data_IF_985928971200
#
_entry.id   IF_985928971200
#
_cell.length_a   1.000
_cell.length_b   1.000
_cell.length_c   1.000
_cell.angle_alpha   90.00
_cell.angle_beta   90.00
_cell.angle_gamma   90.00
#
_symmetry.space_group_name_H-M   'P 1'
#
loop_
_entity.id
_entity.type
_entity.pdbx_description
1 polymer ?
#
# COMPACT_ATOMS: atom_id res chain seq x y z
N UNK A 1 -15.74 -8.44 12.55
CA UNK A 1 -15.93 -8.98 11.09
C UNK A 1 -16.92 -8.97 10.04
N UNK A 2 -18.33 -9.24 10.25
CA UNK A 2 -19.21 -9.01 9.57
C UNK A 2 -19.34 -7.62 9.28
N UNK A 3 -18.88 -6.48 9.97
CA UNK A 3 -18.93 -5.10 10.17
C UNK A 3 -18.43 -4.58 8.89
N UNK A 4 -17.09 -4.93 9.38
CA UNK A 4 -15.86 -4.32 8.47
C UNK A 4 -15.73 -4.95 7.01
N UNK A 5 -16.69 -6.11 6.83
CA UNK A 5 -17.01 -6.64 5.92
C UNK A 5 -17.73 -6.08 4.55
N UNK A 6 -18.67 -5.85 5.49
CA UNK A 6 -20.26 -4.63 5.19
C UNK A 6 -19.48 -3.23 4.72
N UNK A 7 -18.58 -2.64 5.55
CA UNK A 7 -18.14 -1.35 5.54
C UNK A 7 -17.24 -1.61 4.16
N UNK A 8 -16.86 -2.38 3.38
CA UNK A 8 -16.05 -2.76 2.43
C UNK A 8 -16.51 -2.89 1.22
N UNK A 9 -17.80 -3.82 1.33
CA UNK A 9 -18.89 -3.96 0.26
C UNK A 9 -19.55 -2.65 0.19
N UNK A 10 -20.16 -1.87 1.09
CA UNK A 10 -20.79 -0.97 1.23
C UNK A 10 -19.97 0.12 0.31
N UNK A 11 -18.57 0.10 0.09
CA UNK A 11 -17.42 1.22 -0.56
C UNK A 11 -17.96 0.61 -2.31
N UNK A 12 -17.28 -0.56 -2.09
CA UNK A 12 -17.99 -1.06 -3.87
C UNK A 12 -19.12 -0.60 -3.74
N UNK A 13 -20.24 -0.99 -3.56
CA UNK A 13 -21.65 -0.83 -3.79
C UNK A 13 -21.93 0.46 -4.05
N UNK A 14 -21.47 1.39 -3.57
CA UNK A 14 -21.87 3.15 -3.46
C UNK A 14 -20.82 4.02 -4.71
N UNK A 15 -19.81 2.62 -5.00
CA UNK A 15 -18.64 3.20 -6.01
C UNK A 15 -18.95 4.52 -7.33
N UNK A 16 -20.06 3.58 -7.51
CA UNK A 16 -20.59 4.38 -9.25
C UNK A 16 -21.10 5.98 -8.65
N UNK A 17 -22.11 6.00 -7.40
CA UNK A 17 -21.98 7.05 -6.91
C UNK A 17 -21.04 8.30 -6.12
N UNK A 18 -19.97 7.62 -5.99
CA UNK A 18 -18.89 8.38 -5.38
C UNK A 18 -17.72 8.60 -6.23
N UNK A 19 -17.83 8.25 -7.10
CA UNK A 19 -17.02 8.69 -8.51
C UNK A 19 -16.73 10.23 -8.97
N UNK A 20 -17.83 10.50 -8.43
CA UNK A 20 -17.84 11.65 -8.66
C UNK A 20 -16.73 12.99 -7.47
N UNK A 21 -16.46 12.20 -7.09
CA UNK A 21 -15.74 12.78 -5.54
C UNK A 21 -14.40 12.67 -5.81
N UNK A 22 -13.70 11.82 -7.09
CA UNK A 22 -12.65 11.98 -7.52
C UNK A 22 -11.51 13.30 -7.52
N UNK A 23 -12.09 14.23 -8.69
CA UNK A 23 -11.85 15.59 -8.49
C UNK A 23 -12.08 16.40 -7.34
N UNK A 24 -13.02 15.87 -6.29
CA UNK A 24 -13.42 17.16 -4.95
C UNK A 24 -11.90 16.84 -4.15
N UNK A 25 -11.12 18.10 -4.08
CA UNK A 25 -9.92 18.49 -3.74
C UNK A 25 -9.82 18.36 -1.76
N UNK A 26 -11.12 18.76 -1.64
CA UNK A 26 -11.63 18.70 -0.02
C UNK A 26 -11.89 17.65 0.49
N UNK A 27 -12.67 16.51 -0.17
CA UNK A 27 -13.12 15.14 -0.01
C UNK A 27 -11.78 14.64 0.48
N UNK A 28 -10.76 14.58 -0.46
CA UNK A 28 -9.47 14.11 -0.55
C UNK A 28 -8.27 13.93 0.67
N UNK A 29 -8.86 15.61 0.56
CA UNK A 29 -7.94 16.74 1.63
C UNK A 29 -8.07 16.37 2.97
N UNK A 30 -9.06 16.25 3.66
CA UNK A 30 -9.94 15.60 4.84
C UNK A 30 -9.50 14.47 5.28
N UNK A 31 -9.56 13.48 4.19
CA UNK A 31 -9.51 11.78 4.25
C UNK A 31 -8.14 11.80 4.51
N UNK A 32 -7.18 12.12 3.73
CA UNK A 32 -6.53 12.58 3.60
C UNK A 32 -5.21 13.00 4.91
N UNK A 33 -5.70 13.83 5.54
CA UNK A 33 -5.03 14.81 6.75
C UNK A 33 -5.48 13.96 7.74
N UNK A 34 -6.77 13.26 7.46
CA UNK A 34 -7.34 12.17 8.72
C UNK A 34 -6.20 10.80 8.80
N UNK A 35 -6.15 10.22 7.91
CA UNK A 35 -4.85 9.01 7.74
C UNK A 35 -3.39 9.89 8.12
N UNK A 36 -3.23 11.15 7.53
CA UNK A 36 -1.79 11.03 8.22
C UNK A 36 -1.85 11.39 9.70
N UNK A 37 -2.51 12.34 9.87
CA UNK A 37 -2.43 12.69 11.36
C UNK A 37 -3.00 11.43 12.59
N UNK A 38 -3.80 10.73 12.23
CA UNK A 38 -3.48 9.68 12.76
C UNK A 38 -2.80 8.47 13.07
N UNK A 39 -2.13 8.34 11.73
CA UNK A 39 -0.60 7.78 11.69
C UNK A 39 0.07 8.40 12.52
N UNK A 40 0.48 9.81 12.23
CA UNK A 40 1.31 10.01 13.02
C UNK A 40 1.01 10.75 14.63
N UNK A 41 0.18 11.14 14.79
CA UNK A 41 -0.39 11.49 16.17
C UNK A 41 -0.85 10.49 17.05
N UNK A 42 -1.29 9.05 16.58
CA UNK A 42 -2.10 8.41 17.48
C UNK A 42 -0.78 6.97 17.19
N UNK A 43 0.01 6.90 16.69
CA UNK A 43 1.08 6.03 15.86
C UNK A 43 2.58 6.63 15.96
N UNK A 44 2.92 7.34 15.74
CA UNK A 44 4.66 7.82 16.24
C UNK A 44 4.71 8.38 17.28
N UNK A 45 3.52 10.04 17.78
CA UNK A 45 4.15 10.37 19.01
C UNK A 45 4.18 9.62 20.11
N UNK A 46 3.34 8.25 20.80
CA UNK A 46 3.72 7.15 21.43
C UNK A 46 4.79 6.86 21.47
N UNK A 47 5.57 6.61 20.31
CA UNK A 47 7.53 6.14 20.74
C UNK A 47 7.87 7.30 20.83
N UNK A 48 7.55 8.50 20.42
CA UNK A 48 8.60 9.46 20.75
C UNK A 48 8.58 10.44 22.27
N UNK A 49 7.60 9.85 23.32
CA UNK A 49 7.15 9.96 24.22
C UNK A 49 7.36 8.92 24.97
N UNK A 50 8.62 8.19 25.80
CA UNK A 50 8.76 6.93 26.81
C UNK A 50 7.94 6.53 27.71
N UNK A 51 7.37 7.70 28.59
CA UNK A 51 6.80 7.46 29.52
C UNK A 51 5.63 7.18 29.12
N UNK A 52 4.89 6.69 27.75
CA UNK A 52 3.62 6.28 27.58
C UNK A 52 3.36 5.03 27.17
N UNK A 53 4.71 4.70 27.13
CA UNK A 53 5.08 3.22 26.87
C UNK A 53 6.12 2.41 28.02
N UNK A 54 5.62 2.41 29.01
CA UNK A 54 6.06 2.00 30.44
C UNK A 54 6.40 0.47 30.42
N UNK A 55 6.30 -0.27 29.58
CA UNK A 55 6.21 -1.46 29.37
C UNK A 55 7.54 -2.20 27.96
N UNK A 56 8.00 -0.85 27.72
CA UNK A 56 8.76 -1.45 26.54
C UNK A 56 10.29 -1.06 26.68
N UNK A 57 10.38 -2.21 28.57
CA UNK A 57 11.78 -2.88 28.52
C UNK A 57 12.98 -2.84 27.57
N UNK A 58 13.70 -2.34 28.32
CA UNK A 58 14.79 -2.18 26.99
C UNK A 58 16.07 -3.54 26.26
N UNK A 59 14.65 -4.42 26.57
CA UNK A 59 15.08 -5.83 25.41
C UNK A 59 15.41 -5.27 24.19
N UNK A 60 16.48 -5.77 23.34
CA UNK A 60 16.84 -5.85 22.34
C UNK A 60 15.19 -6.14 21.22
N UNK A 61 14.34 -6.64 21.39
CA UNK A 61 13.45 -6.77 20.63
C UNK A 61 12.29 -5.40 20.77
N UNK A 62 11.99 -4.58 22.13
CA UNK A 62 11.69 -3.74 21.73
C UNK A 62 12.02 -2.70 21.41
N UNK A 63 13.32 -2.78 21.53
CA UNK A 63 14.48 -1.88 20.90
C UNK A 63 14.16 -1.65 19.57
N UNK A 64 14.39 -2.52 18.96
CA UNK A 64 13.94 -3.18 17.72
C UNK A 64 12.45 -2.60 16.99
N UNK A 65 11.95 -2.85 17.48
CA UNK A 65 10.09 -2.75 16.95
C UNK A 65 9.71 -0.93 16.88
N UNK A 66 10.69 -0.78 17.92
CA UNK A 66 10.48 1.39 18.34
C UNK A 66 11.31 1.70 17.01
N UNK A 67 12.46 0.97 16.78
CA UNK A 67 12.94 1.46 15.77
C UNK A 67 12.58 1.24 14.23
N UNK A 68 12.06 0.14 14.36
CA UNK A 68 11.17 0.33 12.74
C UNK A 68 9.97 0.74 12.27
N UNK A 69 8.93 1.01 13.40
CA UNK A 69 7.81 1.74 13.57
C UNK A 69 8.72 3.55 13.72
N UNK A 70 9.31 3.58 14.09
CA UNK A 70 9.54 5.40 14.11
C UNK A 70 9.93 5.70 12.40
N UNK A 71 11.18 4.53 12.11
CA UNK A 71 11.60 4.63 10.04
C UNK A 71 10.42 4.12 9.42
N UNK A 72 9.37 3.68 9.85
CA UNK A 72 8.02 3.51 8.56
C UNK A 72 8.26 1.98 8.32
N UNK A 73 9.29 0.97 8.12
CA UNK A 73 9.28 -0.15 7.63
C UNK A 73 8.58 -0.92 6.99
N UNK A 74 7.35 -0.32 8.18
CA UNK A 74 5.72 -1.60 7.32
C UNK A 74 5.32 -0.31 6.52
N UNK A 75 5.05 -0.96 5.89
CA UNK A 75 4.25 -0.87 4.44
C UNK A 75 2.60 0.06 4.58
N UNK A 76 2.07 -0.74 5.46
CA UNK A 76 0.75 -0.13 5.99
C UNK A 76 0.69 1.25 6.63
N UNK A 77 1.69 1.14 7.54
CA UNK A 77 1.86 3.13 8.12
C UNK A 77 2.83 3.81 6.98
N UNK A 78 3.68 3.25 6.45
CA UNK A 78 4.48 4.38 4.85
C UNK A 78 3.28 4.62 4.42
N UNK A 79 2.14 4.05 3.65
CA UNK A 79 1.46 4.09 2.79
C UNK A 79 0.31 5.06 3.41
N UNK A 80 -0.54 5.21 4.78
CA UNK A 80 -1.35 6.03 5.47
C UNK A 80 -0.49 7.35 5.65
N UNK A 81 0.92 7.33 5.48
CA UNK A 81 1.49 8.49 5.72
C UNK A 81 2.09 9.30 4.29
N UNK A 82 2.25 8.68 3.66
CA UNK A 82 2.88 9.12 2.06
C UNK A 82 1.41 9.35 1.02
N UNK A 83 0.56 8.10 1.53
CA UNK A 83 -0.96 8.52 0.50
C UNK A 83 -1.66 9.63 1.13
N UNK A 84 -1.53 9.92 2.47
CA UNK A 84 -2.11 10.79 3.10
C UNK A 84 -1.60 12.10 2.90
N UNK A 85 -0.40 12.57 2.83
CA UNK A 85 0.16 13.68 2.18
C UNK A 85 0.31 14.11 0.60
N UNK A 86 0.06 12.98 0.04
CA UNK A 86 -0.19 13.00 -1.66
C UNK A 86 -1.66 13.45 -1.31
N UNK A 87 -2.41 12.91 -0.66
CA UNK A 87 -3.84 12.96 -1.20
C UNK A 87 -4.37 14.51 -0.54
N UNK A 88 -3.79 15.40 0.31
CA UNK A 88 -3.43 16.84 0.85
C UNK A 88 -3.17 17.74 -0.16
N UNK A 89 -1.85 17.04 -0.76
CA UNK A 89 -1.21 18.13 -1.43
C UNK A 89 -1.07 18.21 -2.81
N UNK A 90 -1.25 17.10 -3.15
CA UNK A 90 -1.30 16.11 -4.61
C UNK A 90 -2.84 16.22 -5.25
N UNK A 91 -2.50 17.21 -6.45
CA UNK A 91 -4.11 17.62 -6.92
C UNK A 91 -4.29 15.92 -8.06
N UNK A 92 -3.25 15.51 -8.23
CA UNK A 92 -3.36 14.15 -8.88
C UNK A 92 -3.11 12.78 -8.60
N UNK A 93 -4.00 12.45 -8.61
CA UNK A 93 -4.28 11.45 -7.68
C UNK A 93 -2.88 9.84 -8.61
N UNK A 94 -2.44 9.93 -9.48
CA UNK A 94 -2.13 8.63 -10.70
C UNK A 94 -0.70 8.38 -9.21
N UNK A 95 0.11 8.52 -8.47
CA UNK A 95 1.40 7.86 -7.59
C UNK A 95 -0.17 7.21 -6.40
N UNK A 96 -0.64 7.59 -5.84
CA UNK A 96 -1.48 7.40 -4.62
C UNK A 96 -2.20 5.98 -4.93
N UNK A 97 -3.42 6.12 -6.64
CA UNK A 97 -3.52 5.14 -7.12
C UNK A 97 -3.08 4.17 -7.39
N UNK A 98 -1.53 4.50 -8.17
CA UNK A 98 -0.55 3.15 -8.10
C UNK A 98 -0.43 2.67 -6.93
N UNK A 99 -0.21 3.01 -5.76
CA UNK A 99 -0.29 2.00 -4.76
C UNK A 99 -1.35 1.47 -4.04
N UNK A 100 -2.77 1.61 -4.38
CA UNK A 100 -3.84 1.61 -3.74
C UNK A 100 -3.82 -0.22 -3.84
N UNK A 101 -3.28 -1.11 -4.69
CA UNK A 101 -3.72 -2.34 -4.91
C UNK A 101 -2.04 -2.93 -4.16
N UNK A 102 -1.25 -2.65 -3.52
CA UNK A 102 -0.26 -2.71 -2.58
C UNK A 102 -1.15 -2.41 -1.40
N UNK A 103 -1.31 -1.26 -1.05
CA UNK A 103 -1.93 -0.82 0.57
C UNK A 103 -3.09 -2.27 0.71
N UNK A 104 -3.71 -2.16 -0.64
CA UNK A 104 -5.10 -3.48 -0.14
C UNK A 104 -4.56 -4.49 -0.02
N UNK A 105 -4.05 -5.07 -0.71
CA UNK A 105 -3.51 -6.64 -0.58
C UNK A 105 -2.66 -6.56 1.05
N UNK A 106 -1.95 -5.76 1.55
CA UNK A 106 -1.12 -5.59 3.10
C UNK A 106 -2.17 -5.39 4.27
N UNK A 107 -3.04 -4.68 3.45
CA UNK A 107 -4.44 -4.05 4.46
C UNK A 107 -5.09 -5.69 4.73
N UNK A 108 -5.53 -6.42 3.66
CA UNK A 108 -6.31 -7.17 3.91
C UNK A 108 -5.44 -8.29 4.16
N UNK A 109 -4.37 -9.16 4.10
CA UNK A 109 -3.75 -10.19 4.72
C UNK A 109 -3.95 -9.99 6.00
N UNK A 110 -2.97 -8.56 6.47
CA UNK A 110 -2.86 -8.37 8.28
C UNK A 110 -4.10 -8.46 8.66
N UNK A 111 -5.26 -7.81 8.29
CA UNK A 111 -6.72 -8.10 8.75
C UNK A 111 -6.73 -9.11 9.12
N UNK A 112 -7.26 -9.94 8.01
CA UNK A 112 -8.07 -11.36 7.64
C UNK A 112 -7.02 -12.37 8.12
N UNK A 113 -5.38 -11.80 8.20
CA UNK A 113 -4.74 -13.38 8.28
C UNK A 113 -4.19 -13.72 10.31
N UNK A 114 -3.88 -12.06 10.80
CA UNK A 114 -3.62 -12.45 12.09
C UNK A 114 -4.54 -11.44 13.03
N UNK A 115 -5.30 -10.10 12.80
CA UNK A 115 -6.29 -9.31 13.57
C UNK A 115 -7.53 -10.75 13.50
N UNK A 116 -7.70 -11.37 12.74
CA UNK A 116 -9.01 -12.54 12.79
C UNK A 116 -8.48 -13.84 13.70
N UNK A 117 -7.30 -14.17 14.03
CA UNK A 117 -6.64 -15.18 14.77
C UNK A 117 -6.75 -13.97 15.97
N UNK A 118 -6.54 -13.33 15.87
CA UNK A 118 -6.41 -12.73 17.54
C UNK A 118 -7.87 -12.43 17.91
N UNK A 119 -8.46 -11.81 17.07
CA UNK A 119 -10.07 -11.39 17.48
C UNK A 119 -10.61 -12.91 17.77
N UNK A 120 -10.38 -14.29 17.42
CA UNK A 120 -11.09 -15.80 17.76
C UNK A 120 -10.46 -15.97 19.15
N UNK A 121 -10.13 -15.41 20.18
CA UNK A 121 -9.29 -15.65 21.10
C UNK A 121 -9.88 -14.57 22.08
N UNK A 122 -10.79 -13.83 21.92
CA UNK A 122 -11.64 -12.95 22.94
C UNK A 122 -13.33 -13.64 22.09
N UNK A 123 -14.08 -12.90 23.39
CA UNK A 123 -15.48 -13.85 23.55
C UNK A 123 -16.52 -12.88 23.92
N UNK A 124 -17.42 -13.15 23.43
CA UNK A 124 -18.78 -12.28 23.73
C UNK A 124 -18.54 -10.54 23.52
N UNK A 125 -18.69 -9.61 24.85
CA UNK A 125 -18.73 -8.08 24.32
C UNK A 125 -16.95 -7.38 23.91
N UNK A 126 -16.12 -8.37 24.49
CA UNK A 126 -14.96 -8.35 23.94
C UNK A 126 -14.68 -8.13 22.86
N UNK A 127 -15.25 -9.13 21.89
CA UNK A 127 -15.36 -9.76 20.12
C UNK A 127 -15.47 -7.83 19.79
N UNK A 128 -16.51 -7.21 20.41
CA UNK A 128 -17.35 -5.70 19.26
C UNK A 128 -16.17 -5.30 19.84
N UNK A 129 -15.89 -5.03 20.96
CA UNK A 129 -14.41 -3.92 21.67
C UNK A 129 -13.36 -3.92 20.70
N UNK A 130 -12.71 -5.35 20.50
CA UNK A 130 -11.95 -5.63 19.48
C UNK A 130 -12.18 -5.15 18.00
N UNK A 131 -13.31 -5.30 17.15
CA UNK A 131 -13.48 -5.01 16.01
C UNK A 131 -14.10 -3.59 15.94
N UNK A 132 -14.11 -2.86 17.01
CA UNK A 132 -14.30 -1.13 16.53
C UNK A 132 -13.65 -0.67 17.23
N UNK A 133 -12.67 -1.06 18.46
CA UNK A 133 -11.77 0.02 18.97
C UNK A 133 -10.77 -1.38 19.04
N UNK A 134 -10.61 -2.14 19.35
CA UNK A 134 -9.10 -3.17 19.36
C UNK A 134 -8.82 -3.23 20.69
N UNK A 135 -7.91 -3.92 21.35
CA UNK A 135 -7.73 -3.98 22.86
C UNK A 135 -6.26 -3.97 22.49
N UNK A 136 -5.86 -2.32 23.99
CA UNK A 136 -4.65 -2.59 24.40
C UNK A 136 -3.66 -1.70 23.12
N UNK A 137 -2.55 -2.09 22.80
CA UNK A 137 -1.88 -1.82 21.37
C UNK A 137 -2.53 -2.15 20.27
N UNK A 138 -2.85 -3.13 20.15
CA UNK A 138 -3.58 -3.90 18.75
C UNK A 138 -5.18 -3.15 18.49
N UNK A 139 -5.11 -2.37 19.13
CA UNK A 139 -6.76 -0.93 18.70
C UNK A 139 -5.94 0.20 17.57
N UNK A 140 -4.82 0.66 17.59
CA UNK A 140 -4.01 1.18 17.11
C UNK A 140 -4.01 0.47 15.24
N UNK A 141 -3.34 -0.64 15.54
CA UNK A 141 -3.08 -1.46 14.67
C UNK A 141 -4.00 -1.81 13.66
N UNK A 142 -5.39 -1.92 14.26
CA UNK A 142 -5.82 -2.55 13.64
C UNK A 142 -6.72 -1.21 12.82
N UNK A 143 -7.06 -0.48 13.89
CA UNK A 143 -7.94 0.95 13.13
C UNK A 143 -6.64 1.60 12.34
N UNK A 144 -5.67 1.42 11.81
CA UNK A 144 -4.58 1.45 10.86
C UNK A 144 -5.03 0.99 9.29
N UNK A 145 -5.34 -0.17 9.57
CA UNK A 145 -5.35 -1.40 8.77
C UNK A 145 -6.51 -1.50 8.18
N UNK A 146 -7.73 -1.20 8.48
CA UNK A 146 -9.04 -0.84 8.27
C UNK A 146 -9.14 0.61 7.86
N UNK A 147 -8.84 1.50 8.26
CA UNK A 147 -8.37 2.66 7.36
C UNK A 147 -7.71 2.75 5.93
N UNK A 148 -6.04 2.11 6.34
CA UNK A 148 -5.46 1.90 5.24
C UNK A 148 -6.25 1.31 3.40
N UNK A 149 -6.87 -0.24 4.58
CA UNK A 149 -7.80 -0.93 3.51
C UNK A 149 -9.05 -0.07 3.43
N UNK A 150 -9.88 0.82 3.57
CA UNK A 150 -10.90 1.76 3.01
C UNK A 150 -10.43 2.58 1.99
N UNK A 151 -9.23 3.42 2.65
CA UNK A 151 -9.14 4.10 1.24
C UNK A 151 -8.21 3.80 0.09
N UNK A 152 -7.56 2.68 0.26
CA UNK A 152 -6.76 1.75 -0.72
C UNK A 152 -8.06 1.49 -1.47
N UNK A 153 -8.84 0.91 -1.11
CA UNK A 153 -10.34 0.33 -1.64
C UNK A 153 -11.08 1.40 -2.63
N UNK A 154 -11.48 2.67 -1.68
CA UNK A 154 -11.65 3.77 -2.30
C UNK A 154 -10.91 4.27 -3.70
N UNK A 155 -9.97 4.55 -3.53
CA UNK A 155 -9.05 4.76 -4.61
C UNK A 155 -9.01 3.95 -5.84
N UNK A 156 -9.35 2.39 -5.60
CA UNK A 156 -9.45 1.64 -6.73
C UNK A 156 -11.18 1.59 -6.88
N UNK A 157 -11.74 1.79 -6.33
CA UNK A 157 -13.35 1.71 -6.91
C UNK A 157 -13.72 3.10 -7.30
N UNK A 158 -12.86 4.72 -6.79
CA UNK A 158 -13.74 5.60 -7.14
C UNK A 158 -12.95 6.20 -8.01
N UNK A 159 -11.51 6.11 -8.15
CA UNK A 159 -10.54 6.74 -9.21
C UNK A 159 -11.27 6.62 -10.31
N UNK A 160 -10.52 6.67 -11.35
CA UNK A 160 -10.76 6.58 -13.11
C UNK A 160 -9.42 6.48 -13.87
N UNK A 161 -9.48 6.01 -14.35
CA UNK A 161 -8.10 6.03 -15.62
C UNK A 161 -7.22 5.55 -15.17
N UNK A 162 -7.49 4.03 -14.50
CA UNK A 162 -6.26 3.35 -14.81
C UNK A 162 -5.67 2.85 -16.19
N UNK A 163 -4.38 2.94 -15.96
CA UNK A 163 -3.45 2.57 -17.09
C UNK A 163 -2.18 1.50 -17.01
N UNK A 164 -1.77 0.55 -17.98
CA UNK A 164 -0.69 0.05 -17.87
C UNK A 164 0.57 0.77 -17.05
N UNK A 165 0.45 1.71 -17.19
CA UNK A 165 1.55 2.49 -16.60
C UNK A 165 1.99 2.27 -14.82
N UNK A 166 0.16 2.35 -14.57
CA UNK A 166 0.14 2.46 -13.14
C UNK A 166 0.78 1.03 -12.60
N UNK A 167 0.88 -0.31 -13.23
CA UNK A 167 2.04 -1.30 -13.37
C UNK A 167 2.81 -0.90 -13.01
N UNK A 168 3.64 -0.50 -13.92
CA UNK A 168 5.04 0.42 -14.23
C UNK A 168 5.30 0.86 -12.49
N UNK A 169 4.15 1.87 -12.36
CA UNK A 169 4.82 2.83 -11.08
C UNK A 169 4.22 1.90 -9.77
N UNK A 170 3.82 0.64 -9.68
CA UNK A 170 4.01 -0.08 -8.60
C UNK A 170 4.64 -0.78 -8.56
N UNK A 171 5.68 -1.40 -9.35
CA UNK A 171 6.97 -2.29 -9.24
C UNK A 171 8.23 -0.91 -9.56
N UNK A 172 8.08 0.25 -9.90
CA UNK A 172 8.85 1.01 -9.27
C UNK A 172 9.29 1.24 -8.10
N UNK A 173 7.54 2.04 -7.39
CA UNK A 173 7.71 1.86 -5.88
C UNK A 173 7.87 1.03 -4.86
N UNK A 174 7.30 -0.47 -5.22
CA UNK A 174 8.01 -1.57 -4.46
C UNK A 174 9.76 -1.70 -4.61
N UNK A 175 10.24 -1.14 -5.51
CA UNK A 175 11.49 -1.63 -5.99
C UNK A 175 12.22 -0.03 -5.22
N UNK A 176 11.79 0.74 -5.13
CA UNK A 176 12.25 1.81 -3.74
C UNK A 176 11.77 1.47 -3.03
N UNK A 177 10.82 1.15 -1.96
CA UNK A 177 10.44 0.98 -1.00
C UNK A 177 11.39 -0.76 -0.17
N UNK A 178 11.19 -1.53 -1.02
CA UNK A 178 12.75 -2.64 -0.79
C UNK A 178 13.93 -1.97 -0.24
N UNK A 179 14.44 -1.18 -1.43
CA UNK A 179 15.93 -1.15 -1.33
C UNK A 179 15.77 0.07 -0.10
N UNK A 180 14.67 1.03 0.47
CA UNK A 180 14.44 1.63 1.26
C UNK A 180 14.96 1.25 2.98
N UNK A 181 13.65 -0.11 2.79
CA UNK A 181 14.04 -0.91 3.63
C UNK A 181 15.50 -1.62 4.18
N UNK A 182 15.89 -2.17 3.21
CA UNK A 182 17.10 -2.81 2.76
C UNK A 182 18.48 -2.15 3.70
N UNK A 183 18.22 -0.62 2.82
CA UNK A 183 19.28 0.57 3.83
C UNK A 183 18.98 1.19 5.51
N UNK A 184 17.74 0.95 5.38
CA UNK A 184 17.52 1.21 6.95
C UNK A 184 18.16 0.12 7.74
N UNK A 185 17.90 -1.34 7.06
CA UNK A 185 18.47 -2.29 7.97
C UNK A 185 19.60 -2.57 8.02
N UNK A 186 20.71 -2.46 7.25
CA UNK A 186 21.90 -2.09 7.16
C UNK A 186 22.59 -1.10 8.06
N UNK A 187 22.08 0.17 8.15
CA UNK A 187 22.73 1.37 8.74
C UNK A 187 22.07 0.97 9.96
N UNK A 188 20.90 1.13 10.57
CA UNK A 188 21.07 0.62 11.99
C UNK A 188 20.55 -0.96 12.27
N UNK A 189 21.59 -1.40 12.95
CA UNK A 189 22.24 -2.54 13.09
C UNK A 189 21.10 -3.31 14.49
N UNK A 190 20.29 -1.73 15.09
CA UNK A 190 19.33 -2.28 15.94
C UNK A 190 18.05 -2.87 15.43
N UNK A 191 17.61 -2.79 14.00
CA UNK A 191 16.84 -2.96 13.56
C UNK A 191 17.08 -4.55 13.45
N UNK A 192 16.73 -5.32 14.10
CA UNK A 192 16.93 -6.72 14.42
C UNK A 192 15.73 -8.41 14.73
N UNK A 193 14.50 -7.03 14.52
CA UNK A 193 12.88 -7.61 14.86
C UNK A 193 12.26 -7.19 13.85
N UNK A 194 11.56 -7.35 12.83
CA UNK A 194 10.91 -6.23 12.20
C UNK A 194 9.80 -6.98 11.08
N UNK A 195 8.89 -5.89 11.23
CA UNK A 195 7.45 -6.34 10.28
C UNK A 195 7.81 -6.58 8.84
N UNK A 196 8.98 -6.35 8.50
CA UNK A 196 9.76 -6.35 6.88
C UNK A 196 9.91 -7.12 6.42
N UNK A 197 10.12 -8.63 7.34
CA UNK A 197 10.39 -10.32 6.43
C UNK A 197 11.37 -10.16 5.84
N UNK A 198 12.29 -9.65 5.99
CA UNK A 198 14.02 -9.71 5.43
C UNK A 198 14.44 -10.88 6.40
N UNK A 199 14.56 -10.68 7.86
CA UNK A 199 15.45 -11.38 8.58
C UNK A 199 14.66 -12.35 8.96
N UNK A 200 15.77 -13.76 9.69
CA UNK A 200 14.97 -14.69 9.82
C UNK A 200 13.84 -14.80 11.42
N UNK A 201 14.21 -13.65 11.87
CA UNK A 201 13.55 -13.64 13.37
C UNK A 201 12.07 -13.28 12.25
N UNK A 202 11.98 -12.61 11.96
CA UNK A 202 10.60 -12.17 11.64
C UNK A 202 9.33 -13.47 11.08
N UNK A 203 10.08 -14.46 11.13
CA UNK A 203 9.32 -16.09 10.36
C UNK A 203 9.62 -16.61 11.74
N UNK A 204 9.96 -16.50 12.34
CA UNK A 204 10.24 -17.82 14.21
C UNK A 204 9.14 -17.28 15.13
N UNK A 205 9.08 -18.71 15.69
CA UNK A 205 8.18 -18.36 16.95
C UNK A 205 8.44 -16.80 17.55
N UNK A 206 7.22 -15.79 17.19
CA UNK A 206 7.05 -14.90 18.41
C UNK A 206 7.66 -13.38 17.02
N UNK A 207 7.65 -13.86 15.85
CA UNK A 207 7.88 -13.08 14.86
C UNK A 207 6.52 -12.46 14.00
N UNK A 208 6.67 -11.47 13.13
CA UNK A 208 5.14 -10.84 12.84
C UNK A 208 4.47 -11.58 11.62
N UNK A 209 5.57 -12.45 10.88
CA UNK A 209 4.81 -13.49 9.73
C UNK A 209 5.24 -14.63 10.22
N UNK A 210 5.27 -15.54 11.62
CA UNK A 210 4.97 -16.83 12.08
C UNK A 210 3.61 -17.06 11.51
N UNK A 211 2.66 -16.55 11.61
CA UNK A 211 1.32 -17.00 10.66
C UNK A 211 1.70 -17.57 8.96
N UNK A 212 1.97 -16.63 8.66
CA UNK A 212 2.38 -16.80 7.25
C UNK A 212 3.41 -18.25 7.05
N UNK A 213 4.55 -18.07 7.55
CA UNK A 213 5.46 -19.35 7.65
C UNK A 213 4.70 -20.47 8.00
N UNK A 214 3.58 -20.79 8.59
CA UNK A 214 2.40 -22.05 9.47
C UNK A 214 2.05 -22.01 7.67
N UNK A 215 1.66 -20.95 7.10
CA UNK A 215 0.24 -21.59 6.55
C UNK A 215 1.15 -21.96 4.87
N UNK A 216 2.32 -21.11 4.83
CA UNK A 216 3.04 -21.37 3.73
C UNK A 216 3.76 -22.89 3.66
N UNK A 217 4.10 -23.03 4.90
CA UNK A 217 4.87 -24.04 4.87
C UNK A 217 6.15 -24.43 4.87
N UNK A 218 7.26 -23.17 4.06
CA UNK A 218 8.48 -22.87 3.35
C UNK A 218 9.11 -22.58 4.43
N UNK A 219 10.34 -23.04 4.33
CA UNK A 219 11.34 -22.79 5.48
C UNK A 219 11.85 -21.19 5.03
N UNK A 220 12.65 -20.54 6.14
CA UNK A 220 13.43 -19.61 6.07
C UNK A 220 15.21 -20.17 5.22
N UNK A 221 15.17 -19.49 3.93
CA UNK A 221 14.82 -17.47 3.64
C UNK A 221 13.83 -18.14 2.20
N UNK A 222 13.68 -19.10 1.76
CA UNK A 222 12.81 -19.61 1.06
C UNK A 222 11.02 -18.98 0.53
N UNK A 223 10.98 -19.04 1.95
CA UNK A 223 9.66 -18.33 2.65
C UNK A 223 9.65 -17.07 1.99
N UNK A 224 10.61 -16.29 1.43
CA UNK A 224 10.87 -14.79 1.22
C UNK A 224 10.49 -14.75 -0.67
N UNK A 225 10.81 -15.54 -1.43
CA UNK A 225 11.15 -14.89 -2.67
C UNK A 225 9.38 -15.90 -3.09
N UNK A 226 8.90 -17.17 -2.13
CA UNK A 226 7.88 -17.67 -2.48
C UNK A 226 6.67 -16.38 -1.67
N UNK A 227 6.69 -15.95 -0.89
CA UNK A 227 5.79 -14.43 -0.31
C UNK A 227 5.66 -13.77 -1.23
N UNK A 228 6.78 -13.29 -1.85
CA UNK A 228 7.06 -12.22 -2.53
C UNK A 228 6.37 -12.52 -4.05
N UNK A 229 6.60 -14.06 -4.72
CA UNK A 229 5.78 -14.16 -5.55
C UNK A 229 4.00 -14.61 -5.46
N UNK A 230 3.62 -14.58 -4.82
CA UNK A 230 2.22 -14.85 -4.37
C UNK A 230 1.77 -12.95 -3.99
N UNK A 231 2.12 -12.50 -3.49
CA UNK A 231 2.16 -10.71 -3.23
C UNK A 231 1.71 -10.13 -4.33
N UNK A 232 3.29 -10.26 -5.70
CA UNK A 232 2.85 -9.56 -6.64
C UNK A 232 1.82 -10.50 -7.44
N UNK A 233 1.68 -11.57 -7.73
CA UNK A 233 0.22 -12.15 -8.23
C UNK A 233 -0.89 -11.75 -7.89
N UNK A 234 -0.84 -11.60 -6.88
CA UNK A 234 -2.05 -11.23 -5.89
C UNK A 234 -2.24 -9.37 -6.39
N UNK A 235 -1.57 -8.47 -6.28
CA UNK A 235 -1.47 -7.46 -6.78
C UNK A 235 -1.91 -6.83 -7.86
N UNK A 236 -1.28 -7.89 -9.04
CA UNK A 236 -1.67 -7.90 -10.64
C UNK A 236 -2.81 -8.67 -10.70
N UNK A 237 -3.70 -8.83 -9.76
CA UNK A 237 -4.82 -9.70 -9.90
C UNK A 237 -5.79 -8.51 -9.86
N UNK A 238 -5.60 -7.84 -8.64
CA UNK A 238 -6.41 -6.94 -8.02
C UNK A 238 -6.44 -5.62 -9.43
N UNK A 239 -5.65 -5.33 -9.42
CA UNK A 239 -4.73 -4.20 -10.56
C UNK A 239 -5.68 -4.35 -12.20
N UNK A 240 -5.72 -5.79 -12.61
CA UNK A 240 -6.14 -6.66 -13.53
C UNK A 240 -7.99 -6.41 -13.70
N UNK A 241 -8.30 -6.83 -12.59
CA UNK A 241 -9.83 -6.76 -12.02
C UNK A 241 -10.32 -5.39 -12.10
N UNK A 242 -9.50 -4.34 -11.76
CA UNK A 242 -9.76 -3.00 -11.85
C UNK A 242 -9.77 -2.26 -13.21
N UNK A 243 -8.76 -2.60 -14.07
CA UNK A 243 -8.31 -2.50 -14.86
C UNK A 243 -9.25 -2.85 -16.30
N UNK A 244 -9.97 -4.09 -15.92
CA UNK A 244 -10.52 -4.73 -17.03
C UNK A 244 -11.93 -4.52 -16.84
N UNK A 245 -12.54 -4.14 -15.88
CA UNK A 245 -13.89 -3.25 -15.22
C UNK A 245 -13.93 -2.12 -16.17
N UNK A 246 -12.79 -1.26 -15.68
CA UNK A 246 -12.90 0.07 -16.72
C UNK A 246 -12.72 -0.17 -18.24
N UNK A 247 -11.93 -0.90 -18.65
CA UNK A 247 -12.06 -1.26 -20.07
C UNK A 247 -13.63 -2.06 -20.34
N UNK A 248 -14.21 -2.87 -19.78
CA UNK A 248 -15.83 -3.22 -20.47
C UNK A 248 -16.49 -2.02 -19.92
N UNK A 249 -16.72 -1.36 -18.89
CA UNK A 249 -17.53 -0.06 -18.90
C UNK A 249 -17.40 0.85 -20.14
N UNK A 250 -15.74 1.19 -20.95
CA UNK A 250 -15.72 2.23 -21.71
C UNK A 250 -16.73 1.41 -22.98
N UNK A 251 -16.19 0.23 -23.32
CA UNK A 251 -16.59 -0.82 -24.03
C UNK A 251 -18.18 -0.71 -24.45
N UNK A 252 -18.92 -0.60 -23.64
CA UNK A 252 -20.39 -0.95 -23.23
C UNK A 252 -21.11 0.40 -23.95
N UNK A 253 -20.63 1.45 -22.65
CA UNK A 253 -20.70 2.70 -22.47
C UNK A 253 -20.72 4.01 -23.95
N UNK A 254 -19.62 3.54 -24.28
CA UNK A 254 -18.74 4.26 -25.18
C UNK A 254 -17.94 3.46 -26.56
N UNK A 255 -18.51 2.76 -26.77
CA UNK A 255 -18.22 1.55 -28.30
C UNK A 255 -16.96 2.30 -29.18
N UNK A 256 -17.57 3.57 -29.58
CA UNK A 256 -17.12 4.51 -30.76
C UNK A 256 -15.65 5.31 -30.16
N UNK A 257 -15.55 5.16 -29.12
CA UNK A 257 -14.41 5.92 -28.28
C UNK A 257 -13.35 4.38 -27.86
N UNK A 258 -14.03 3.01 -27.16
CA UNK A 258 -13.03 2.20 -27.40
C UNK A 258 -12.17 2.07 -28.79
N UNK A 259 -12.92 1.59 -29.78
CA UNK A 259 -12.70 1.18 -31.31
C UNK A 259 -11.29 2.25 -31.25
N UNK A 260 -11.32 3.54 -31.41
CA UNK A 260 -10.42 4.23 -31.68
C UNK A 260 -8.91 4.82 -30.86
N UNK A 261 -9.28 3.92 -29.67
CA UNK A 261 -8.20 4.08 -28.38
C UNK A 261 -7.27 2.51 -28.46
N UNK A 262 -8.37 1.15 -29.43
CA UNK A 262 -7.16 -0.27 -29.09
C UNK A 262 -6.03 0.58 -29.36
N UNK A 263 -4.99 -0.02 -28.28
CA UNK A 263 -3.72 0.02 -28.38
C UNK A 263 -3.18 -0.76 -29.35
N UNK A 264 -3.14 -0.64 -30.38
CA UNK A 264 -2.41 -0.58 -31.19
C UNK A 264 -1.09 0.32 -30.67
N UNK A 265 -0.05 -0.90 -29.82
CA UNK A 265 0.98 -0.49 -29.47
C UNK A 265 2.29 -0.45 -30.45
N UNK A 266 1.63 0.88 -31.24
CA UNK A 266 2.20 1.38 -32.65
C UNK A 266 3.45 1.19 -32.77
N UNK A 267 4.58 0.12 -32.41
CA UNK A 267 5.84 -0.02 -32.39
C UNK A 267 6.56 0.93 -33.07
N UNK A 268 5.81 1.39 -34.29
CA UNK A 268 5.90 1.98 -35.40
C UNK A 268 6.24 3.31 -35.10
N UNK A 269 5.14 3.98 -34.44
CA UNK A 269 4.78 5.76 -33.71
C UNK A 269 6.27 5.56 -32.52
N UNK A 270 6.25 4.58 -31.39
CA UNK A 270 7.10 4.92 -30.50
C UNK A 270 8.24 4.87 -31.17
N UNK A 271 8.93 3.77 -31.85
CA UNK A 271 10.22 3.85 -32.90
C UNK A 271 10.21 5.09 -33.44
N UNK A 272 9.52 5.41 -33.82
CA UNK A 272 9.21 7.18 -34.69
C UNK A 272 9.57 8.28 -33.87
N UNK A 273 8.82 8.12 -32.78
CA UNK A 273 9.03 9.58 -31.48
C UNK A 273 10.60 9.23 -31.04
N UNK A 274 11.02 7.79 -30.55
CA UNK A 274 12.51 7.32 -30.08
C UNK A 274 13.26 8.38 -31.19
N UNK A 275 13.00 7.77 -32.44
CA UNK A 275 14.18 8.65 -33.51
C UNK A 275 14.12 9.99 -33.49
N UNK A 276 12.85 10.90 -33.58
CA UNK A 276 12.77 11.85 -33.52
C UNK A 276 13.49 12.69 -32.67
N UNK A 277 13.13 12.39 -31.10
CA UNK A 277 14.10 12.86 -30.00
C UNK A 277 15.32 12.67 -29.70
N UNK A 278 15.93 11.44 -30.89
CA UNK A 278 17.38 11.20 -31.00
C UNK A 278 18.13 12.24 -31.80
N UNK A 279 17.13 12.63 -32.99
CA UNK A 279 17.94 13.69 -34.28
C UNK A 279 17.68 14.82 -33.21
N UNK A 280 16.60 15.29 -32.83
CA UNK A 280 16.52 16.54 -32.01
C UNK A 280 17.81 16.66 -30.67
N UNK A 281 17.87 15.89 -30.28
CA UNK A 281 18.87 15.58 -29.05
C UNK A 281 20.60 15.64 -29.71
N UNK A 282 20.56 15.40 -31.04
CA UNK A 282 22.08 15.24 -31.86
C UNK A 282 22.05 16.77 -32.42
N UNK A 283 20.97 17.36 -33.01
CA UNK A 283 21.28 18.94 -33.90
C UNK A 283 21.22 19.57 -32.48
N UNK A 284 20.69 19.54 -31.55
CA UNK A 284 21.11 20.19 -30.54
C UNK A 284 22.15 20.37 -29.80
N UNK A 285 23.00 19.18 -29.81
CA UNK A 285 24.39 19.06 -29.58
C UNK A 285 25.25 19.49 -30.37
N UNK A 286 25.38 19.41 -31.47
CA UNK A 286 25.93 20.06 -32.87
C UNK A 286 26.20 21.04 -33.12
N UNK A 287 24.82 21.67 -32.23
CA UNK A 287 24.84 23.36 -32.61
C UNK A 287 25.91 23.60 -31.34
N UNK A 288 26.35 23.32 -30.03
CA UNK A 288 27.08 23.76 -28.85
C UNK A 288 28.49 23.33 -29.19
N UNK A 289 29.10 22.36 -30.57
CA UNK A 289 30.39 21.83 -30.51
C UNK A 289 30.84 22.59 -31.84
N UNK A 290 30.20 24.29 -32.55
CA UNK A 290 30.80 24.87 -32.92
C UNK A 290 31.36 26.43 -32.67
N UNK A 291 31.48 26.23 -31.00
CA UNK A 291 31.96 27.79 -30.45
C UNK A 291 33.21 27.35 -30.37
#
# INVERSE_FOLDING_TARGET
MIVVTLWFLLIIFTSRFFKRFENNRWFWFIIGGFMFFYMLIARQVQFIIPSWNASDDGSTIAVSIRHSRLLLLDICPFFSIFAGLCLMFIKNKKIVRSLAPIALFGGLITLYGELFRLANRYSGLDVYRFIFIGFDNDQIYFMLHVMTTSVALMLLCWTTEWSPRDVLNQYLFMAIYVSYIIACTQLDRKVLANSNGIIPTDWYPGGEYQSVANILKVPFPQVIPVGVMIALVSINIIWGIRYGIQELNRKIIQPKLANKKQFKLDIKLLVKNLKYSYLNWRKNNNKKSVI
#
